data_IF_942210230991
#
_entry.id   IF_942210230991
#
_cell.length_a   1.000
_cell.length_b   1.000
_cell.length_c   1.000
_cell.angle_alpha   90.00
_cell.angle_beta   90.00
_cell.angle_gamma   90.00
#
_symmetry.space_group_name_H-M   'P 1'
#
loop_
_entity.id
_entity.type
_entity.pdbx_description
1 polymer ?
#
# COMPACT_ATOMS: atom_id res chain seq x y z
N UNK A 1 -8.96 -21.35 -46.99
CA UNK A 1 -9.83 -20.74 -45.80
C UNK A 1 -8.99 -20.63 -44.70
N UNK A 2 -9.15 -18.55 -44.40
CA UNK A 2 -7.96 -18.22 -43.41
C UNK A 2 -8.66 -18.55 -41.91
N UNK A 3 -7.85 -19.10 -40.87
CA UNK A 3 -8.19 -19.41 -39.84
C UNK A 3 -8.16 -18.87 -38.94
N UNK A 4 -8.62 -17.20 -38.47
CA UNK A 4 -8.43 -16.58 -37.91
C UNK A 4 -9.17 -16.00 -36.71
N UNK A 5 -9.03 -15.80 -35.66
CA UNK A 5 -10.26 -14.83 -34.90
C UNK A 5 -9.77 -13.62 -34.35
N UNK A 6 -11.11 -12.68 -34.59
CA UNK A 6 -11.47 -11.28 -34.53
C UNK A 6 -11.21 -11.26 -32.71
N UNK A 7 -10.39 -10.50 -31.84
CA UNK A 7 -10.18 -9.90 -30.54
C UNK A 7 -11.26 -8.73 -30.52
N UNK A 8 -12.36 -8.53 -29.88
CA UNK A 8 -12.82 -7.55 -29.58
C UNK A 8 -13.01 -7.14 -28.09
N UNK A 9 -13.02 -5.57 -27.93
CA UNK A 9 -14.18 -5.17 -26.50
C UNK A 9 -14.42 -4.43 -26.62
N UNK A 10 -15.79 -4.56 -24.99
CA UNK A 10 -16.70 -3.40 -25.08
C UNK A 10 -16.18 -2.34 -24.72
N UNK A 11 -16.24 -0.67 -25.23
CA UNK A 11 -16.17 0.34 -24.79
C UNK A 11 -17.60 0.97 -24.19
N UNK A 12 -17.87 1.25 -23.28
CA UNK A 12 -19.03 2.11 -22.96
C UNK A 12 -18.27 3.29 -22.37
N UNK A 13 -19.31 4.51 -23.52
CA UNK A 13 -19.16 6.00 -22.92
C UNK A 13 -20.57 6.41 -22.72
N UNK A 14 -20.74 6.58 -21.23
CA UNK A 14 -22.06 7.51 -21.52
C UNK A 14 -23.25 6.49 -21.09
N UNK A 15 -24.28 6.74 -21.87
CA UNK A 15 -24.90 5.65 -22.43
C UNK A 15 -25.33 4.55 -23.37
N UNK A 16 -24.41 4.60 -24.19
CA UNK A 16 -24.02 4.00 -25.46
C UNK A 16 -22.49 3.06 -25.53
N UNK A 17 -22.95 2.24 -25.62
CA UNK A 17 -21.99 0.63 -25.99
C UNK A 17 -21.55 -0.32 -26.98
N UNK A 18 -20.22 0.26 -27.29
CA UNK A 18 -19.88 -0.27 -28.78
C UNK A 18 -18.88 -1.03 -28.67
N UNK A 19 -18.83 -1.99 -29.43
CA UNK A 19 -17.96 -3.12 -29.47
C UNK A 19 -16.65 -2.92 -30.76
N UNK A 20 -15.22 -2.94 -30.26
CA UNK A 20 -14.33 -2.46 -31.05
C UNK A 20 -13.38 -3.33 -31.00
N UNK A 21 -13.00 -3.88 -32.46
CA UNK A 21 -12.16 -4.76 -32.68
C UNK A 21 -10.34 -4.55 -32.20
N UNK A 22 -9.83 -5.21 -31.16
CA UNK A 22 -8.96 -5.16 -30.30
C UNK A 22 -7.38 -5.84 -31.27
N UNK A 23 -8.12 -7.02 -31.74
CA UNK A 23 -6.58 -7.58 -32.88
C UNK A 23 -7.44 -8.75 -33.56
N UNK A 24 -6.04 -9.61 -33.74
CA UNK A 24 -6.30 -10.53 -34.39
C UNK A 24 -5.46 -11.82 -34.25
N UNK A 25 -5.93 -12.95 -33.84
CA UNK A 25 -5.65 -14.06 -33.41
C UNK A 25 -5.25 -15.01 -34.86
N UNK A 26 -4.01 -15.59 -35.43
CA UNK A 26 -3.98 -16.53 -36.47
C UNK A 26 -3.64 -18.14 -35.62
N UNK A 27 -4.73 -18.91 -35.73
CA UNK A 27 -4.52 -20.15 -35.35
C UNK A 27 -3.30 -21.19 -35.87
N UNK A 28 -3.41 -21.17 -36.87
CA UNK A 28 -2.63 -21.67 -37.80
C UNK A 28 -0.82 -21.50 -37.59
N UNK A 29 -0.55 -20.45 -37.52
CA UNK A 29 0.84 -19.72 -36.83
C UNK A 29 1.06 -19.33 -34.95
N UNK A 30 -0.45 -19.45 -34.48
CA UNK A 30 -0.27 -19.07 -33.49
C UNK A 30 -0.20 -17.68 -32.71
N UNK A 31 -0.02 -16.91 -33.98
CA UNK A 31 0.68 -15.54 -33.92
C UNK A 31 -0.57 -14.65 -33.53
N UNK A 32 -0.18 -13.86 -32.45
CA UNK A 32 -1.32 -12.68 -32.09
C UNK A 32 -1.08 -11.20 -32.12
N UNK A 33 -1.84 -10.38 -32.96
CA UNK A 33 -1.43 -9.30 -33.46
C UNK A 33 -2.46 -8.30 -32.09
N UNK A 34 -1.74 -7.38 -31.55
CA UNK A 34 -3.07 -7.02 -30.66
C UNK A 34 -2.57 -5.25 -30.39
N UNK A 35 -4.21 -4.28 -30.79
CA UNK A 35 -4.22 -2.84 -30.91
C UNK A 35 -3.70 -2.42 -29.58
N UNK A 36 -2.82 -1.90 -29.20
CA UNK A 36 -2.28 -1.70 -27.56
C UNK A 36 -3.31 -0.29 -27.49
N UNK A 37 -3.48 0.40 -28.41
CA UNK A 37 -4.22 1.70 -28.44
C UNK A 37 -5.81 1.44 -27.94
N UNK A 38 -6.30 1.03 -28.61
CA UNK A 38 -7.44 0.35 -28.44
C UNK A 38 -7.87 -0.25 -27.37
N UNK A 39 -7.13 -0.43 -26.45
CA UNK A 39 -7.56 -0.98 -25.45
C UNK A 39 -7.47 -0.56 -23.99
N UNK A 40 -8.44 -0.22 -23.11
CA UNK A 40 -9.32 0.69 -22.13
C UNK A 40 -9.50 -0.31 -20.91
N UNK A 41 -8.38 -0.15 -19.89
CA UNK A 41 -8.99 -1.16 -18.34
C UNK A 41 -9.06 0.19 -17.58
N UNK A 42 -10.27 -0.06 -16.42
CA UNK A 42 -10.86 0.64 -16.15
C UNK A 42 -9.76 0.76 -14.96
N UNK A 43 -9.04 2.16 -14.75
CA UNK A 43 -8.03 2.35 -13.33
C UNK A 43 -6.19 2.34 -14.49
N UNK A 44 -6.33 2.22 -15.62
CA UNK A 44 -5.77 1.92 -16.92
C UNK A 44 -4.48 1.31 -16.53
N UNK A 45 -4.47 -0.17 -15.90
CA UNK A 45 -3.72 -0.83 -15.76
C UNK A 45 -4.45 -2.72 -16.12
N UNK A 46 -3.75 -3.26 -16.45
CA UNK A 46 -4.34 -4.81 -16.86
C UNK A 46 -4.74 -5.85 -15.46
N UNK A 47 -6.40 -6.04 -14.59
CA UNK A 47 -6.69 -6.41 -13.65
C UNK A 47 -5.71 -7.82 -13.47
N UNK A 48 -5.54 -7.62 -12.25
CA UNK A 48 -5.06 -9.38 -11.89
C UNK A 48 -5.97 -9.71 -10.91
N UNK A 49 -5.61 -11.50 -10.81
CA UNK A 49 -6.32 -12.30 -10.79
C UNK A 49 -6.04 -11.98 -8.90
N UNK A 50 -4.93 -11.53 -8.22
CA UNK A 50 -4.43 -12.03 -7.41
C UNK A 50 -4.17 -10.20 -6.29
N UNK A 51 -4.75 -9.80 -5.29
CA UNK A 51 -4.30 -8.87 -4.53
C UNK A 51 -2.86 -9.05 -4.27
N UNK A 52 -2.30 -7.77 -3.53
CA UNK A 52 -0.85 -7.45 -3.13
C UNK A 52 -1.73 -7.60 -1.83
N UNK A 53 -1.29 -8.21 -0.28
CA UNK A 53 -2.03 -7.70 0.72
C UNK A 53 -0.18 -7.29 1.54
N UNK A 54 -0.80 -6.07 1.87
CA UNK A 54 0.60 -5.65 2.38
C UNK A 54 0.31 -5.54 4.38
N UNK A 55 1.39 -6.41 4.60
CA UNK A 55 1.54 -6.69 5.71
C UNK A 55 2.37 -5.40 6.69
N UNK A 56 1.54 -4.73 7.42
CA UNK A 56 2.20 -3.51 8.07
C UNK A 56 2.01 -3.81 9.40
N UNK A 57 3.43 -3.90 10.02
CA UNK A 57 3.49 -4.02 11.85
C UNK A 57 2.86 -2.51 12.13
N UNK A 58 1.99 -2.23 12.86
CA UNK A 58 1.86 -1.35 13.75
C UNK A 58 3.18 -0.80 15.24
N UNK A 59 3.38 -0.13 14.40
CA UNK A 59 4.45 0.48 16.00
C UNK A 59 3.82 1.58 16.58
N UNK A 60 4.38 2.17 17.32
CA UNK A 60 3.93 3.24 18.38
C UNK A 60 5.11 4.21 17.59
N UNK A 61 3.87 5.38 18.12
CA UNK A 61 4.06 6.42 17.19
C UNK A 61 5.63 7.28 18.39
N UNK A 62 6.46 7.78 17.91
CA UNK A 62 8.12 8.04 17.67
C UNK A 62 8.19 9.03 18.70
N UNK A 63 6.88 10.22 18.75
CA UNK A 63 6.78 11.33 19.48
C UNK A 63 6.39 10.93 20.93
N UNK A 64 5.33 10.12 20.85
CA UNK A 64 4.58 9.95 22.14
C UNK A 64 5.84 8.72 23.07
N UNK A 65 6.96 8.26 22.34
CA UNK A 65 7.53 7.20 22.92
C UNK A 65 8.64 8.42 23.76
N UNK A 66 9.15 9.06 22.86
CA UNK A 66 9.97 10.19 23.19
C UNK A 66 9.80 11.07 24.32
N UNK A 67 8.31 11.71 24.48
CA UNK A 67 7.88 12.25 25.52
C UNK A 67 7.83 11.38 26.43
N UNK A 68 7.16 10.45 26.29
CA UNK A 68 6.81 9.04 28.21
C UNK A 68 8.56 9.13 28.30
N UNK A 69 9.35 8.97 27.57
CA UNK A 69 10.51 8.66 27.97
C UNK A 69 11.37 10.15 28.71
N UNK A 70 11.46 10.73 28.53
CA UNK A 70 11.77 12.53 28.73
C UNK A 70 11.45 12.69 30.13
N UNK A 71 9.93 12.44 30.23
CA UNK A 71 8.83 12.71 31.35
C UNK A 71 9.73 11.44 32.55
N UNK A 72 9.58 10.03 31.88
CA UNK A 72 10.03 9.42 33.12
C UNK A 72 11.29 9.29 33.52
N UNK A 73 12.42 9.98 32.41
CA UNK A 73 14.08 10.54 33.06
C UNK A 73 13.57 11.62 33.78
N UNK A 74 12.97 12.54 33.97
CA UNK A 74 12.50 13.69 34.94
C UNK A 74 11.99 12.90 35.89
N UNK A 75 11.42 12.32 36.67
CA UNK A 75 10.53 11.57 37.66
C UNK A 75 11.81 11.14 38.27
N UNK A 76 12.38 10.06 37.50
CA UNK A 76 13.76 9.47 38.04
C UNK A 76 14.90 10.45 38.85
N UNK A 77 15.10 11.07 37.95
CA UNK A 77 16.43 12.48 38.63
C UNK A 77 15.81 13.16 39.88
N UNK A 78 14.24 13.38 40.00
CA UNK A 78 13.21 13.81 41.21
C UNK A 78 13.65 13.12 42.53
N UNK A 79 13.07 11.85 41.82
CA UNK A 79 13.29 10.52 43.20
C UNK A 79 14.44 10.48 44.16
N UNK A 80 15.46 10.63 42.61
CA UNK A 80 16.94 10.25 43.42
C UNK A 80 16.99 11.44 44.38
N UNK A 81 17.24 12.95 43.91
CA UNK A 81 17.27 14.15 44.68
C UNK A 81 16.48 13.93 46.41
N UNK A 82 15.03 13.58 46.02
CA UNK A 82 14.52 13.44 47.25
C UNK A 82 15.45 12.52 48.24
N UNK A 83 15.57 11.73 48.00
CA UNK A 83 16.27 10.37 48.29
C UNK A 83 17.12 10.45 48.92
N UNK A 84 17.96 11.33 47.94
CA UNK A 84 19.67 12.01 48.80
C UNK A 84 19.25 12.89 50.00
N UNK A 85 18.09 13.70 49.99
CA UNK A 85 17.55 14.68 50.75
C UNK A 85 17.17 14.19 52.18
N UNK A 86 16.49 13.32 51.96
CA UNK A 86 15.72 12.39 52.73
C UNK A 86 17.07 11.62 54.18
N UNK A 87 18.17 11.06 53.20
CA UNK A 87 19.31 10.90 53.88
C UNK A 87 20.13 11.66 54.62
N UNK A 88 20.32 12.75 53.97
CA UNK A 88 21.46 13.98 54.80
C UNK A 88 20.48 14.15 55.55
N UNK A 89 19.40 14.86 55.51
CA UNK A 89 18.42 14.99 56.76
C UNK A 89 18.62 13.77 57.91
N UNK A 90 18.33 12.71 57.99
CA UNK A 90 18.67 11.81 58.81
C UNK A 90 19.67 11.79 59.51
N UNK A 91 21.18 11.91 58.60
CA UNK A 91 22.33 12.18 59.22
C UNK A 91 22.34 13.31 59.97
N UNK A 92 21.49 14.38 60.19
CA UNK A 92 21.95 15.56 60.94
C UNK A 92 21.07 14.99 62.09
N UNK A 93 20.43 14.10 62.42
CA UNK A 93 20.03 13.92 64.03
C UNK A 93 20.08 13.24 64.67
#
# INVERSE_FOLDING_TARGET
MFNYSILATLIVIGNESNVIPIGLHYGITNELQIYENKIYWIGGAVPADTVKVEVRIIGVSQHVFITVNILAIAAIILAIVFLSLNIMKRKRK
#
